data_IF_799589461731
#
_entry.id   IF_799589461731
#
_cell.length_a   1.000
_cell.length_b   1.000
_cell.length_c   1.000
_cell.angle_alpha   90.00
_cell.angle_beta   90.00
_cell.angle_gamma   90.00
#
_symmetry.space_group_name_H-M   'P 1'
#
loop_
_entity.id
_entity.type
_entity.pdbx_description
1 polymer ?
#
# COMPACT_ATOMS: atom_id res chain seq x y z
N UNK A 1 17.73 14.36 -13.57
CA UNK A 1 17.24 12.67 -13.04
C UNK A 1 15.69 12.50 -13.33
N UNK A 2 16.03 11.24 -14.00
CA UNK A 2 14.20 11.16 -14.38
C UNK A 2 13.76 10.25 -13.23
N UNK A 3 12.55 10.33 -13.43
CA UNK A 3 11.82 8.87 -12.47
C UNK A 3 12.11 7.41 -12.26
N UNK A 4 12.12 7.12 -11.07
CA UNK A 4 12.19 5.62 -10.43
C UNK A 4 11.85 5.40 -9.78
N UNK A 5 11.81 3.77 -9.36
CA UNK A 5 11.74 2.95 -8.84
C UNK A 5 11.22 3.46 -6.73
N UNK A 6 12.06 4.16 -6.97
CA UNK A 6 11.85 5.61 -5.78
C UNK A 6 11.62 6.37 -5.12
N UNK A 7 10.28 6.73 -6.75
CA UNK A 7 9.58 7.56 -6.74
C UNK A 7 7.96 6.60 -5.97
N UNK A 8 8.10 5.74 -6.86
CA UNK A 8 7.06 4.31 -6.66
C UNK A 8 7.06 4.01 -5.51
N UNK A 9 7.69 3.72 -4.72
CA UNK A 9 8.35 3.58 -3.07
C UNK A 9 8.08 4.51 -2.22
N UNK A 10 8.35 5.67 -2.13
CA UNK A 10 7.87 6.99 -2.09
C UNK A 10 6.14 7.27 -1.81
N UNK A 11 5.50 6.86 -3.06
CA UNK A 11 3.77 6.78 -2.67
C UNK A 11 3.50 5.95 -2.40
N UNK A 12 3.59 4.72 -2.38
CA UNK A 12 3.52 3.50 -1.65
C UNK A 12 3.55 3.76 -0.05
N UNK A 13 4.42 4.54 0.09
CA UNK A 13 4.59 4.79 1.78
C UNK A 13 3.65 5.66 1.98
N UNK A 14 3.43 6.66 1.50
CA UNK A 14 2.36 8.04 1.33
C UNK A 14 0.96 7.25 1.99
N UNK A 15 0.72 6.60 0.69
CA UNK A 15 -0.61 5.36 0.86
C UNK A 15 -0.68 4.90 2.44
N UNK A 16 0.38 4.16 3.01
CA UNK A 16 0.73 3.53 4.27
C UNK A 16 0.41 4.88 4.90
N UNK A 17 0.89 5.28 5.30
CA UNK A 17 0.90 6.74 6.12
C UNK A 17 -0.56 7.17 6.10
N UNK A 18 -1.18 7.67 5.09
CA UNK A 18 -3.11 7.90 5.12
C UNK A 18 -3.79 6.24 5.50
N UNK A 19 -3.24 5.92 5.28
CA UNK A 19 -3.98 4.44 6.21
C UNK A 19 -4.20 4.02 7.47
N UNK A 20 -2.78 4.69 8.06
CA UNK A 20 -2.67 4.69 9.41
C UNK A 20 -3.47 5.92 10.22
N UNK A 21 -3.65 7.02 9.60
CA UNK A 21 -4.54 7.96 9.83
C UNK A 21 -5.87 7.97 9.91
N UNK A 22 -6.58 6.82 8.45
CA UNK A 22 -7.40 6.44 8.08
C UNK A 22 -8.43 5.21 9.49
N UNK A 23 -7.17 4.53 10.48
CA UNK A 23 -7.25 3.78 11.67
C UNK A 23 -7.22 4.28 12.64
N UNK A 24 -6.50 5.60 12.73
CA UNK A 24 -6.58 6.63 13.96
C UNK A 24 -8.05 6.83 13.94
N UNK A 25 -8.17 7.69 12.82
CA UNK A 25 -9.58 8.00 13.24
C UNK A 25 -10.73 7.20 13.50
N UNK A 26 -10.92 6.49 13.00
CA UNK A 26 -11.79 4.71 13.44
C UNK A 26 -12.11 5.06 14.92
N UNK A 27 -10.54 4.51 15.53
CA UNK A 27 -10.33 4.82 16.83
C UNK A 27 -10.94 5.53 17.35
N UNK A 28 -10.68 6.65 17.51
CA UNK A 28 -10.94 8.08 18.09
C UNK A 28 -12.57 8.00 17.75
N UNK A 29 -13.17 8.23 16.68
CA UNK A 29 -14.69 7.75 16.25
C UNK A 29 -15.47 7.30 17.18
N UNK A 30 -14.84 6.21 17.45
CA UNK A 30 -15.45 4.72 18.63
C UNK A 30 -15.00 5.01 19.71
N UNK A 31 -15.16 5.92 20.75
CA UNK A 31 -13.90 5.90 22.06
C UNK A 31 -14.85 4.79 22.96
N UNK A 32 -16.07 4.57 22.96
CA UNK A 32 -17.06 3.66 24.01
C UNK A 32 -16.71 1.90 23.12
N UNK A 33 -16.46 1.60 22.11
CA UNK A 33 -16.15 0.54 21.46
C UNK A 33 -14.52 -0.55 22.22
N UNK A 34 -14.74 -1.02 22.63
CA UNK A 34 -13.14 -1.60 23.30
C UNK A 34 -12.46 -2.13 21.87
N UNK A 35 -13.62 -3.06 21.58
CA UNK A 35 -12.81 -4.38 20.22
C UNK A 35 -12.47 -3.33 18.94
N UNK A 36 -12.97 -2.44 18.58
CA UNK A 36 -12.59 -1.30 17.48
C UNK A 36 -11.18 -0.65 18.24
N UNK A 37 -11.10 -0.18 18.72
CA UNK A 37 -9.98 0.45 19.62
C UNK A 37 -8.86 -0.56 19.59
N UNK A 38 -8.89 -2.02 19.94
CA UNK A 38 -7.58 -2.81 20.01
C UNK A 38 -8.18 -2.77 18.89
N UNK A 39 -8.78 -2.99 17.41
CA UNK A 39 -8.25 -3.03 15.98
C UNK A 39 -7.66 -2.46 15.66
N UNK A 40 -8.01 -1.57 15.60
CA UNK A 40 -7.09 0.20 15.13
C UNK A 40 -5.83 0.04 16.10
N UNK A 41 -5.50 -0.48 16.91
CA UNK A 41 -4.17 -0.26 17.44
C UNK A 41 -3.44 -1.27 16.95
N UNK A 42 -3.69 -2.90 16.48
CA UNK A 42 -3.23 -3.66 15.76
C UNK A 42 -2.87 -3.28 14.29
N UNK A 43 -3.93 -2.61 13.91
CA UNK A 43 -3.62 -2.51 12.19
C UNK A 43 -2.83 -1.21 11.91
N UNK A 44 -2.71 -0.34 12.92
CA UNK A 44 -1.87 0.86 12.95
C UNK A 44 -0.47 0.38 12.96
N UNK A 45 0.06 -0.34 14.49
CA UNK A 45 1.23 -1.06 14.46
C UNK A 45 1.50 -1.67 13.38
N UNK A 46 0.88 -2.47 12.50
CA UNK A 46 1.21 -3.19 11.25
C UNK A 46 1.15 -2.42 10.21
N UNK A 47 0.61 -1.45 9.79
CA UNK A 47 1.37 0.25 8.93
C UNK A 47 2.59 0.68 9.76
N UNK A 48 2.63 0.33 10.58
CA UNK A 48 4.18 1.05 10.63
C UNK A 48 5.30 0.38 10.32
N UNK A 49 4.57 -1.04 10.73
CA UNK A 49 6.40 -2.15 10.06
C UNK A 49 6.29 -2.05 8.71
N UNK A 50 5.35 -1.76 8.21
CA UNK A 50 4.62 -1.81 6.29
C UNK A 50 5.47 -0.16 6.16
N UNK A 51 5.36 0.53 6.51
CA UNK A 51 6.40 2.48 6.74
C UNK A 51 7.85 1.60 6.96
N UNK A 52 7.81 1.26 8.10
CA UNK A 52 9.59 1.37 8.02
C UNK A 52 10.04 0.16 7.19
N UNK A 53 9.08 -0.89 7.00
CA UNK A 53 10.17 -1.57 5.99
C UNK A 53 10.09 -0.37 4.32
N UNK A 54 9.23 -0.06 4.05
CA UNK A 54 9.88 0.64 2.97
C UNK A 54 10.71 1.58 2.93
N UNK A 55 11.04 2.55 4.11
CA UNK A 55 11.95 3.20 4.26
C UNK A 55 13.00 2.43 4.53
N UNK A 56 13.46 1.39 4.84
CA UNK A 56 14.55 0.42 5.00
C UNK A 56 14.81 0.41 3.51
N UNK A 57 13.82 -0.28 2.75
CA UNK A 57 14.07 -0.61 1.81
C UNK A 57 14.87 1.03 0.48
N UNK A 58 13.93 2.09 0.79
CA UNK A 58 14.14 3.51 0.17
C UNK A 58 16.35 3.59 0.61
N UNK A 59 16.61 2.98 1.67
CA UNK A 59 17.58 3.33 2.31
C UNK A 59 18.63 2.76 1.69
N UNK A 60 18.38 1.11 1.83
CA UNK A 60 19.13 -0.12 0.80
C UNK A 60 19.19 0.20 -0.66
N UNK A 61 18.59 1.40 -1.41
CA UNK A 61 18.80 1.13 -2.30
C UNK A 61 18.84 2.37 -3.07
N UNK A 62 19.52 4.09 -2.25
CA UNK A 62 19.65 4.66 -2.38
C UNK A 62 21.08 5.35 -3.48
N UNK A 63 21.84 3.86 -3.22
CA UNK A 63 22.78 3.97 -4.10
C UNK A 63 22.99 3.24 -5.70
N UNK A 64 22.16 2.46 -5.62
CA UNK A 64 21.92 2.16 -6.50
C UNK A 64 20.93 2.75 -7.99
N UNK A 65 22.05 2.41 -9.21
CA UNK A 65 21.57 3.22 -9.98
C UNK A 65 20.25 2.39 -10.59
N UNK A 66 18.97 2.80 -11.58
CA UNK A 66 17.76 1.93 -11.47
C UNK A 66 17.38 2.39 -12.64
N UNK A 67 16.43 1.45 -13.37
CA UNK A 67 15.53 2.01 -14.71
C UNK A 67 15.05 3.45 -14.95
N UNK A 68 15.30 4.36 -15.62
CA UNK A 68 14.52 5.40 -15.49
C UNK A 68 13.38 5.24 -16.12
N UNK A 69 12.23 5.42 -15.58
CA UNK A 69 10.73 5.87 -15.76
C UNK A 69 10.20 6.58 -17.32
N UNK A 70 9.75 6.31 -18.37
CA UNK A 70 9.16 6.72 -19.54
C UNK A 70 8.27 7.87 -19.01
N UNK A 71 8.14 8.86 -18.99
CA UNK A 71 7.44 10.27 -18.66
C UNK A 71 5.94 9.79 -18.46
N UNK A 72 5.63 9.78 -19.82
CA UNK A 72 3.90 9.22 -19.77
C UNK A 72 3.83 8.21 -19.03
N UNK A 73 4.50 6.83 -18.67
CA UNK A 73 4.05 5.82 -17.79
C UNK A 73 4.34 6.42 -16.37
N UNK A 74 4.67 7.62 -15.97
CA UNK A 74 5.25 8.02 -14.77
C UNK A 74 4.27 8.76 -14.31
N UNK A 75 3.90 9.42 -15.23
CA UNK A 75 2.38 9.88 -15.24
C UNK A 75 0.97 9.57 -15.09
N UNK A 76 0.46 8.20 -15.86
CA UNK A 76 0.09 7.60 -16.05
C UNK A 76 -0.41 7.03 -14.13
N UNK A 77 0.74 6.13 -13.93
CA UNK A 77 0.68 5.50 -12.69
C UNK A 77 0.42 6.74 -11.35
N UNK A 78 0.75 8.29 -11.77
CA UNK A 78 0.77 8.92 -11.00
C UNK A 78 -0.73 9.65 -10.70
N UNK A 79 -1.68 9.57 -11.66
CA UNK A 79 -2.80 9.75 -11.65
C UNK A 79 -3.41 8.83 -11.25
N UNK A 80 -3.28 7.37 -11.65
CA UNK A 80 -4.01 6.36 -11.02
C UNK A 80 -3.83 6.19 -9.38
N UNK A 81 -2.89 6.23 -8.94
CA UNK A 81 -2.24 6.37 -7.62
C UNK A 81 -3.42 7.64 -6.60
N UNK A 82 -3.52 9.12 -7.35
CA UNK A 82 -4.09 10.49 -6.99
C UNK A 82 -5.32 9.49 -6.65
N UNK A 83 -6.20 8.88 -7.77
CA UNK A 83 -7.33 8.76 -8.10
C UNK A 83 -7.44 7.25 -6.86
N UNK A 84 -7.25 6.44 -6.76
CA UNK A 84 -6.93 5.81 -5.75
C UNK A 84 -7.05 6.73 -4.22
N UNK A 85 -5.77 6.93 -4.04
CA UNK A 85 -5.87 8.14 -2.65
C UNK A 85 -7.91 9.00 -2.84
N UNK A 86 -8.19 9.48 -3.85
CA UNK A 86 -8.80 10.60 -3.56
C UNK A 86 -10.51 9.42 -2.90
N UNK A 87 -10.23 8.00 -3.75
CA UNK A 87 -11.43 7.14 -3.39
C UNK A 87 -11.39 6.56 -1.83
N UNK A 88 -9.68 6.51 -1.24
CA UNK A 88 -10.14 6.64 0.04
C UNK A 88 -10.48 7.09 1.67
N UNK A 89 -10.56 8.45 0.64
CA UNK A 89 -10.62 9.50 1.55
C UNK A 89 -12.06 9.50 1.92
N UNK A 90 -13.23 8.75 1.93
CA UNK A 90 -14.42 8.51 2.18
C UNK A 90 -14.98 8.50 3.47
N UNK A 91 -16.02 8.73 4.07
CA UNK A 91 -16.36 9.04 5.77
C UNK A 91 -16.73 7.56 5.94
N UNK A 92 -16.35 6.67 6.52
CA UNK A 92 -16.06 5.02 7.03
C UNK A 92 -17.15 5.06 8.16
N UNK A 93 -18.40 4.70 8.24
CA UNK A 93 -18.62 4.33 9.59
C UNK A 93 -18.74 2.84 9.83
N UNK A 94 -17.57 2.88 10.84
CA UNK A 94 -17.20 1.16 11.34
C UNK A 94 -18.35 1.18 13.11
N UNK A 95 -19.53 0.38 12.72
CA UNK A 95 -20.06 -0.05 13.77
C UNK A 95 -19.79 -1.25 14.63
N UNK A 96 -18.63 -2.00 13.99
CA UNK A 96 -18.48 -3.61 14.70
C UNK A 96 -17.30 -3.92 14.24
N UNK A 97 -16.26 -4.87 14.81
CA UNK A 97 -15.47 -5.40 14.64
C UNK A 97 -15.07 -6.13 12.94
N UNK A 98 -16.51 -6.67 12.82
CA UNK A 98 -16.28 -7.56 11.60
C UNK A 98 -16.82 -6.84 10.29
N UNK A 99 -17.16 -5.27 10.56
CA UNK A 99 -17.27 -4.29 9.76
C UNK A 99 -15.81 -4.19 9.07
N UNK A 100 -15.13 -3.48 10.78
CA UNK A 100 -14.28 -2.87 10.35
C UNK A 100 -12.80 -4.28 9.45
N UNK A 101 -12.88 -5.40 10.36
CA UNK A 101 -11.80 -6.54 9.79
C UNK A 101 -12.21 -6.64 7.93
N UNK A 102 -13.36 -6.82 7.62
CA UNK A 102 -13.79 -6.51 5.82
C UNK A 102 -13.38 -5.41 5.72
N UNK A 103 -13.55 -4.46 6.30
CA UNK A 103 -13.13 -2.94 5.44
C UNK A 103 -11.42 -3.15 5.15
N UNK A 104 -10.55 -3.59 6.19
CA UNK A 104 -9.22 -3.27 6.36
C UNK A 104 -9.19 -4.57 5.27
N UNK A 105 -9.47 -5.19 5.31
CA UNK A 105 -9.10 -6.64 4.17
C UNK A 105 -9.08 -6.00 2.73
N UNK A 106 -10.37 -5.49 2.40
CA UNK A 106 -11.07 -5.26 1.23
C UNK A 106 -10.28 -3.67 0.38
N UNK A 107 -9.84 -2.99 1.35
CA UNK A 107 -8.97 -2.07 1.50
C UNK A 107 -7.52 -2.46 1.12
N UNK A 108 -7.02 -3.55 1.85
CA UNK A 108 -5.89 -4.38 1.31
C UNK A 108 -5.69 -4.93 -0.25
N UNK A 109 -6.51 -5.51 -0.42
CA UNK A 109 -7.25 -6.17 -2.01
C UNK A 109 -7.16 -5.19 -3.06
N UNK A 110 -7.78 -3.98 -2.97
CA UNK A 110 -7.50 -2.92 -3.68
C UNK A 110 -6.10 -2.11 -3.51
N UNK A 111 -5.32 -1.91 -2.51
CA UNK A 111 -4.02 -1.67 -3.04
C UNK A 111 -3.14 -2.81 -3.29
N UNK A 112 -3.50 -3.99 -3.31
CA UNK A 112 -2.95 -4.87 -4.01
C UNK A 112 -2.65 -4.92 -5.51
N UNK A 113 -4.12 -4.94 -5.91
CA UNK A 113 -4.79 -4.63 -7.09
C UNK A 113 -3.99 -3.59 -8.11
N UNK A 114 -4.02 -2.17 -6.76
CA UNK A 114 -3.31 -1.08 -7.36
C UNK A 114 -1.63 -1.13 -8.05
N UNK A 115 -1.21 -2.05 -6.93
CA UNK A 115 0.51 -2.25 -7.30
C UNK A 115 0.65 -3.40 -8.49
N UNK A 116 -0.32 -4.10 -8.86
CA UNK A 116 -0.23 -4.98 -9.84
C UNK A 116 -0.17 -4.16 -11.21
N UNK A 117 -1.32 -3.00 -11.17
CA UNK A 117 -1.21 -2.43 -12.47
C UNK A 117 -0.13 -1.61 -12.52
N UNK A 118 0.29 -0.81 -11.10
CA UNK A 118 1.39 0.18 -11.60
C UNK A 118 3.11 -1.31 -12.26
N UNK A 119 3.45 -2.05 -11.31
CA UNK A 119 3.93 -2.91 -11.69
C UNK A 119 3.94 -3.89 -13.37
N UNK A 120 2.28 -3.94 -14.00
CA UNK A 120 1.97 -3.98 -15.77
C UNK A 120 2.23 -3.21 -16.05
N UNK A 121 2.34 -1.46 -15.93
CA UNK A 121 2.51 -0.97 -16.82
C UNK A 121 4.00 -0.46 -17.23
N UNK A 122 5.20 -1.38 -16.17
CA UNK A 122 6.53 -1.01 -16.80
C UNK A 122 6.63 -2.28 -17.68
N UNK A 123 6.10 -3.56 -18.08
CA UNK A 123 5.90 -4.74 -18.69
C UNK A 123 5.68 -4.40 -20.39
N UNK A 124 6.43 -4.09 -21.25
CA UNK A 124 6.37 -3.74 -22.18
C UNK A 124 6.79 -5.19 -23.28
N UNK A 125 7.66 -5.72 -22.99
CA UNK A 125 8.39 -6.87 -23.25
C UNK A 125 8.45 -7.88 -22.57
N UNK A 126 8.78 -9.35 -22.64
CA UNK A 126 9.02 -10.46 -21.82
C UNK A 126 10.55 -10.17 -21.13
N UNK A 127 11.32 -8.90 -21.27
CA UNK A 127 12.61 -9.34 -20.89
C UNK A 127 12.24 -8.04 -19.59
N UNK A 128 11.18 -7.21 -19.13
CA UNK A 128 11.09 -5.94 -18.22
C UNK A 128 11.05 -6.99 -17.29
N UNK A 129 10.25 -7.82 -16.53
CA UNK A 129 10.05 -8.57 -15.92
C UNK A 129 11.71 -9.06 -15.12
N UNK A 130 12.58 -8.61 -15.57
CA UNK A 130 14.00 -9.17 -15.16
C UNK A 130 14.69 -7.80 -14.85
N UNK A 131 14.03 -7.08 -14.94
CA UNK A 131 14.47 -5.36 -14.36
C UNK A 131 14.64 -4.76 -12.77
N UNK A 132 15.72 -4.50 -12.45
CA UNK A 132 15.66 -4.03 -11.04
C UNK A 132 14.10 -3.49 -10.34
N UNK A 133 13.80 -2.31 -10.99
CA UNK A 133 12.60 -2.10 -11.05
C UNK A 133 11.31 -3.13 -10.50
N UNK A 134 11.38 -4.15 -11.57
CA UNK A 134 10.27 -4.98 -11.56
C UNK A 134 10.44 -6.18 -10.40
N UNK A 135 11.40 -6.43 -9.96
CA UNK A 135 11.87 -7.30 -9.03
C UNK A 135 11.48 -6.83 -7.11
N UNK A 136 11.88 -5.07 -7.62
CA UNK A 136 11.52 -4.78 -5.99
C UNK A 136 9.94 -4.42 -6.04
N UNK A 137 9.37 -4.64 -7.12
CA UNK A 137 7.76 -4.24 -7.26
C UNK A 137 7.40 -5.81 -6.55
N UNK A 138 7.70 -6.39 -7.25
CA UNK A 138 7.10 -8.06 -7.00
C UNK A 138 7.08 -8.10 -5.68
N UNK A 139 8.88 -7.88 -5.21
CA UNK A 139 8.91 -8.53 -3.89
C UNK A 139 7.99 -7.28 -2.73
N UNK A 140 7.28 -6.19 -2.94
CA UNK A 140 6.48 -5.57 -2.30
C UNK A 140 4.96 -5.81 -2.57
N UNK A 141 4.64 -6.93 -3.60
CA UNK A 141 3.52 -7.45 -3.83
C UNK A 141 3.14 -8.69 -3.08
N UNK A 142 4.86 -9.27 -3.66
CA UNK A 142 4.38 -10.62 -2.57
C UNK A 142 4.31 -10.86 -0.66
N UNK A 143 4.66 -9.73 -0.18
CA UNK A 143 4.45 -9.09 1.04
C UNK A 143 3.01 -8.79 1.09
N UNK A 144 2.69 -8.24 0.15
CA UNK A 144 0.97 -7.83 0.51
C UNK A 144 -0.17 -8.59 0.30
N UNK A 145 0.55 -9.94 -0.46
CA UNK A 145 -0.44 -11.09 -0.76
C UNK A 145 -0.20 -11.84 1.11
N UNK A 146 0.70 -12.33 1.38
CA UNK A 146 0.97 -12.66 2.89
C UNK A 146 0.17 -12.32 3.70
N UNK A 147 0.03 -10.77 3.77
CA UNK A 147 -1.13 -10.37 4.53
C UNK A 147 -2.54 -9.96 4.02
N UNK A 148 -2.78 -9.75 3.26
CA UNK A 148 -4.17 -10.27 2.70
C UNK A 148 -4.38 -11.66 2.97
N UNK A 149 -3.90 -12.90 2.97
CA UNK A 149 -3.95 -14.44 3.31
C UNK A 149 -4.12 -14.12 4.89
N UNK A 150 -2.99 -13.23 5.71
CA UNK A 150 -3.19 -13.13 7.14
C UNK A 150 -4.22 -13.13 7.38
N UNK A 151 -5.18 -11.71 6.84
CA UNK A 151 -6.02 -11.14 7.36
C UNK A 151 -7.66 -11.43 6.87
N UNK A 152 -7.64 -12.63 5.42
CA UNK A 152 -8.63 -13.55 5.38
C UNK A 152 -8.92 -14.38 6.28
N UNK A 153 -7.91 -14.90 7.21
CA UNK A 153 -7.85 -16.25 8.00
C UNK A 153 -8.53 -16.03 9.49
N UNK A 154 -8.53 -14.82 9.59
CA UNK A 154 -9.12 -13.73 10.39
C UNK A 154 -10.68 -13.47 10.39
N UNK A 155 -10.76 -13.11 9.44
CA UNK A 155 -11.77 -12.80 8.72
C UNK A 155 -12.83 -13.93 8.86
N UNK A 156 -12.64 -15.03 7.87
CA UNK A 156 -13.55 -16.23 8.45
C UNK A 156 -14.34 -16.46 9.73
#
# INVERSE_FOLDING_TARGET
MGYNVTDIINKAVAIAIKRRTINETIGQENPDNLSIKIISNVLIKELDKTIEYYETLLSKISDVEFEEIDFSIYDKMSSLINDFNKRIDIEIKINNVREYLRFSLELEKSIYSLMMDIQGRFVKNTSDIHSKTYKILSNIIDNKVKHIEMLEKITE
#
